data_IF_870081244494
#
_entry.id   IF_870081244494
#
_cell.length_a   1.000
_cell.length_b   1.000
_cell.length_c   1.000
_cell.angle_alpha   90.00
_cell.angle_beta   90.00
_cell.angle_gamma   90.00
#
_symmetry.space_group_name_H-M   'P 1'
#
loop_
_entity.id
_entity.type
_entity.pdbx_description
1 polymer ?
#
# COMPACT_ATOMS: atom_id res chain seq x y z
N UNK A 1 3.80 -27.94 -1.05
CA UNK A 1 3.56 -26.44 -0.46
C UNK A 1 2.20 -26.52 -0.53
N UNK A 2 1.43 -27.24 -0.77
CA UNK A 2 -0.14 -26.82 -1.12
C UNK A 2 -1.20 -26.79 -0.28
N UNK A 3 -0.72 -26.97 0.90
CA UNK A 3 -1.71 -26.82 2.13
C UNK A 3 -1.38 -25.85 2.70
N UNK A 4 -0.50 -24.58 2.60
CA UNK A 4 -0.64 -23.99 3.59
C UNK A 4 -1.34 -22.41 3.30
N UNK A 5 -1.47 -22.36 2.47
CA UNK A 5 -2.29 -20.74 1.52
C UNK A 5 -3.46 -21.06 2.08
N UNK A 6 -3.64 -20.15 2.87
CA UNK A 6 -4.87 -19.55 3.75
C UNK A 6 -5.52 -18.65 2.50
N UNK A 7 -6.95 -18.78 2.52
CA UNK A 7 -7.83 -17.77 1.19
C UNK A 7 -8.83 -17.26 2.60
N UNK A 8 -9.24 -16.12 1.98
CA UNK A 8 -10.44 -15.71 2.49
C UNK A 8 -11.80 -16.36 2.34
N UNK A 9 -12.67 -16.54 3.18
CA UNK A 9 -13.80 -17.39 3.18
C UNK A 9 -14.86 -16.93 3.97
N UNK A 10 -16.27 -16.70 3.73
CA UNK A 10 -17.60 -16.69 4.73
C UNK A 10 -17.94 -18.09 5.21
N UNK A 11 -17.66 -17.56 6.62
CA UNK A 11 -18.45 -18.46 7.48
C UNK A 11 -20.03 -18.42 7.78
N UNK A 12 -20.92 -17.52 7.31
CA UNK A 12 -22.09 -16.92 7.64
C UNK A 12 -22.66 -18.86 8.12
N UNK A 13 -22.94 -19.10 8.93
CA UNK A 13 -24.29 -19.93 8.76
C UNK A 13 -23.44 -21.12 9.97
N UNK A 14 -22.24 -20.69 10.05
CA UNK A 14 -21.51 -22.22 11.04
C UNK A 14 -21.32 -21.54 12.56
N UNK A 15 -21.04 -22.38 13.46
CA UNK A 15 -20.89 -21.96 14.75
C UNK A 15 -19.03 -21.42 14.54
N UNK A 16 -19.33 -20.58 14.96
CA UNK A 16 -17.83 -20.15 15.13
C UNK A 16 -17.05 -20.25 16.93
N UNK A 17 -15.73 -21.55 16.37
CA UNK A 17 -14.94 -21.92 17.51
C UNK A 17 -13.52 -21.22 17.33
N UNK A 18 -13.44 -20.21 16.61
CA UNK A 18 -12.07 -19.32 15.81
C UNK A 18 -12.26 -18.06 16.52
N UNK A 19 -13.50 -17.66 17.40
CA UNK A 19 -13.90 -16.10 17.40
C UNK A 19 -12.69 -16.08 18.89
N UNK A 20 -12.41 -14.40 18.87
CA UNK A 20 -11.67 -14.01 19.67
C UNK A 20 -13.17 -13.78 21.03
N UNK A 21 -14.69 -13.86 20.48
CA UNK A 21 -14.94 -13.36 21.77
C UNK A 21 -15.54 -14.86 22.33
N UNK A 22 -14.88 -15.41 22.91
CA UNK A 22 -15.16 -16.45 24.06
C UNK A 22 -16.66 -16.26 24.85
N UNK A 23 -17.06 -15.12 24.76
CA UNK A 23 -18.32 -15.51 25.81
C UNK A 23 -19.55 -14.97 25.16
N UNK A 24 -19.39 -14.96 23.78
CA UNK A 24 -20.47 -14.38 22.94
C UNK A 24 -21.30 -13.18 23.52
N UNK A 25 -20.52 -12.25 23.40
CA UNK A 25 -21.15 -11.01 24.54
C UNK A 25 -21.03 -9.88 22.93
N UNK A 26 -20.37 -10.03 21.99
CA UNK A 26 -20.76 -9.18 21.06
C UNK A 26 -21.83 -9.22 20.76
N UNK A 27 -23.24 -7.92 20.74
CA UNK A 27 -24.41 -8.22 20.59
C UNK A 27 -24.81 -7.47 19.31
N UNK A 28 -23.39 -6.91 18.89
CA UNK A 28 -23.97 -6.06 17.86
C UNK A 28 -22.82 -6.72 16.23
N UNK A 29 -23.49 -6.77 15.53
CA UNK A 29 -22.79 -7.40 14.03
C UNK A 29 -22.00 -6.69 13.69
N UNK A 30 -22.28 -5.11 13.77
CA UNK A 30 -21.51 -4.44 13.26
C UNK A 30 -20.52 -3.50 14.35
N UNK A 31 -20.28 -4.28 15.26
CA UNK A 31 -19.21 -3.87 16.34
C UNK A 31 -17.53 -4.04 15.91
N UNK A 32 -17.32 -4.84 14.54
CA UNK A 32 -16.25 -5.11 13.87
C UNK A 32 -15.90 -6.81 14.32
N UNK A 33 -14.60 -7.30 13.29
CA UNK A 33 -14.45 -8.61 13.56
C UNK A 33 -14.14 -8.97 15.00
N UNK A 34 -14.45 -10.15 15.02
CA UNK A 34 -14.12 -11.45 16.40
C UNK A 34 -12.54 -11.99 16.07
N UNK A 35 -12.23 -11.90 15.01
CA UNK A 35 -10.97 -12.65 14.71
C UNK A 35 -10.53 -11.80 13.60
N UNK A 36 -9.08 -12.56 13.34
CA UNK A 36 -8.56 -11.85 11.94
C UNK A 36 -9.24 -12.86 10.43
N UNK A 37 -9.10 -11.32 9.80
CA UNK A 37 -9.93 -11.81 8.56
C UNK A 37 -9.41 -13.20 7.92
N UNK A 38 -8.21 -13.73 7.88
CA UNK A 38 -7.83 -14.79 7.48
C UNK A 38 -8.43 -16.20 7.90
N UNK A 39 -9.38 -16.17 9.11
CA UNK A 39 -9.70 -17.11 10.32
C UNK A 39 -11.14 -16.67 10.17
N UNK A 40 -11.96 -16.05 11.02
CA UNK A 40 -13.13 -15.76 11.09
C UNK A 40 -13.83 -14.73 10.85
N UNK A 41 -12.64 -13.56 10.78
CA UNK A 41 -12.94 -11.91 10.87
C UNK A 41 -13.31 -11.26 9.50
N UNK A 42 -13.57 -12.15 8.60
CA UNK A 42 -13.97 -11.42 6.93
C UNK A 42 -15.51 -11.79 7.34
N UNK A 43 -15.76 -10.57 6.65
CA UNK A 43 -17.22 -9.85 6.33
C UNK A 43 -17.37 -9.14 4.91
N UNK A 44 -18.91 -10.00 4.36
CA UNK A 44 -19.49 -9.63 3.10
C UNK A 44 -18.90 -7.75 2.91
N UNK A 45 -19.35 -6.87 3.82
CA UNK A 45 -19.26 -5.23 4.03
C UNK A 45 -17.80 -5.20 3.67
N UNK A 46 -16.82 -5.42 4.07
CA UNK A 46 -15.58 -5.64 4.06
C UNK A 46 -15.23 -5.51 2.35
N UNK A 47 -15.39 -6.73 1.75
CA UNK A 47 -15.51 -7.45 0.42
C UNK A 47 -15.90 -6.00 -0.54
N UNK A 48 -17.06 -6.16 -0.02
CA UNK A 48 -18.19 -5.09 -1.11
C UNK A 48 -17.32 -3.56 -1.41
N UNK A 49 -16.55 -3.19 0.18
CA UNK A 49 -15.62 -1.93 0.19
C UNK A 49 -14.78 -1.96 -0.51
N UNK A 50 -13.99 -2.98 -0.55
CA UNK A 50 -12.85 -3.79 -1.36
C UNK A 50 -12.81 -3.44 -2.66
N UNK A 51 -13.87 -4.42 -3.08
CA UNK A 51 -14.33 -4.08 -4.64
C UNK A 51 -15.19 -2.72 -5.31
N UNK A 52 -15.40 -2.07 -4.42
CA UNK A 52 -16.11 -0.88 -4.47
C UNK A 52 -14.74 -0.01 -5.09
N UNK A 53 -13.87 0.26 -4.19
CA UNK A 53 -12.67 0.82 -4.29
C UNK A 53 -11.65 0.81 -5.32
N UNK A 54 -11.54 -0.77 -5.64
CA UNK A 54 -10.59 -1.53 -6.89
C UNK A 54 -10.92 -1.14 -7.95
N UNK A 55 -12.20 -1.06 -8.19
CA UNK A 55 -13.59 -0.37 -9.12
C UNK A 55 -13.59 0.80 -9.86
N UNK A 56 -13.87 1.62 -8.58
CA UNK A 56 -13.22 3.01 -8.62
C UNK A 56 -11.96 3.51 -9.09
N UNK A 57 -11.23 2.84 -8.23
CA UNK A 57 -9.19 3.78 -8.82
C UNK A 57 -9.13 2.69 -10.17
N UNK A 58 -10.20 2.07 -10.72
CA UNK A 58 -9.70 0.80 -11.78
C UNK A 58 -8.31 -0.45 -11.54
N UNK A 59 -8.42 -0.29 -10.41
CA UNK A 59 -7.42 -1.16 -10.05
C UNK A 59 -7.47 -3.05 -9.99
N UNK A 60 -6.35 -3.85 -10.16
CA UNK A 60 -6.92 -5.41 -10.27
C UNK A 60 -7.30 -5.60 -8.57
N UNK A 61 -7.46 -4.66 -7.62
CA UNK A 61 -7.57 -5.38 -6.72
C UNK A 61 -7.55 -4.31 -5.28
N UNK A 62 -8.24 -3.79 -4.15
CA UNK A 62 -7.98 -3.46 -3.59
C UNK A 62 -7.82 -4.16 -1.81
N UNK A 63 -6.88 -3.52 -0.96
CA UNK A 63 -7.28 -3.95 0.41
C UNK A 63 -7.52 -3.26 1.56
N UNK A 64 -8.11 -3.07 2.71
CA UNK A 64 -9.08 -2.19 3.39
C UNK A 64 -7.64 -2.54 4.77
N UNK A 65 -7.17 -1.24 5.22
CA UNK A 65 -6.34 -1.36 6.16
C UNK A 65 -7.19 -0.39 7.59
N UNK A 66 -6.99 -0.45 8.54
CA UNK A 66 -7.59 0.16 9.58
C UNK A 66 -7.20 1.56 9.78
N UNK A 67 -5.96 2.07 8.88
CA UNK A 67 -5.02 3.40 9.26
C UNK A 67 -4.37 2.91 7.91
N UNK A 68 -3.94 4.36 7.35
CA UNK A 68 -2.89 4.28 6.65
C UNK A 68 -1.14 4.07 6.91
N UNK A 69 -1.20 4.29 8.58
CA UNK A 69 0.19 3.99 9.50
C UNK A 69 0.49 2.11 8.94
N UNK A 70 -1.09 1.46 9.09
CA UNK A 70 -1.33 0.24 9.23
C UNK A 70 -0.94 -0.36 7.66
N UNK A 71 -1.15 0.76 6.52
CA UNK A 71 -1.24 -0.03 5.42
C UNK A 71 0.23 -0.12 5.25
N UNK A 72 1.17 1.03 5.39
CA UNK A 72 2.79 1.56 5.23
C UNK A 72 3.51 0.28 5.94
N UNK A 73 3.18 0.19 6.77
CA UNK A 73 4.06 -0.79 7.65
C UNK A 73 3.85 -2.46 7.44
N UNK A 74 2.40 -2.56 6.72
CA UNK A 74 2.24 -4.12 6.02
C UNK A 74 2.93 -4.35 5.14
N UNK A 75 2.11 -3.45 3.98
CA UNK A 75 2.31 -3.59 3.01
C UNK A 75 4.42 -3.75 2.10
N UNK A 76 5.18 -2.67 2.49
CA UNK A 76 6.50 -2.49 2.52
C UNK A 76 6.92 -3.96 2.50
N UNK A 77 6.75 -4.65 3.61
CA UNK A 77 7.45 -5.65 4.02
C UNK A 77 6.92 -7.04 3.35
N UNK A 78 6.00 -6.72 2.64
CA UNK A 78 5.31 -7.87 1.67
C UNK A 78 5.69 -7.62 0.44
N UNK A 79 6.20 -6.61 -0.69
CA UNK A 79 5.94 -6.28 -1.63
C UNK A 79 7.88 -6.47 -1.91
N UNK A 80 8.53 -6.27 -0.82
CA UNK A 80 10.14 -6.25 -1.02
C UNK A 80 10.65 -7.28 0.04
N UNK A 81 12.01 -7.60 -0.45
CA UNK A 81 12.67 -8.12 -0.22
C UNK A 81 14.05 -7.99 0.33
N UNK A 82 15.24 -8.96 0.88
CA UNK A 82 16.65 -8.26 1.13
C UNK A 82 17.33 -7.91 -0.51
N UNK A 83 16.44 -8.68 -1.75
CA UNK A 83 17.45 -7.84 -2.98
C UNK A 83 16.96 -7.35 -3.83
N UNK A 84 15.89 -5.93 -2.95
CA UNK A 84 15.15 -4.86 -3.26
C UNK A 84 15.87 -3.64 -2.57
N UNK A 85 16.11 -2.88 -3.55
CA UNK A 85 16.70 -1.69 -3.27
C UNK A 85 15.32 -0.76 -2.86
N UNK A 86 14.70 -0.24 -2.37
CA UNK A 86 13.68 0.92 -2.03
C UNK A 86 14.88 2.41 -1.77
N UNK A 87 14.55 3.25 -2.79
CA UNK A 87 14.66 4.64 -2.97
C UNK A 87 13.34 5.30 -2.84
N UNK A 88 13.46 6.05 -1.72
CA UNK A 88 12.59 7.28 -1.32
C UNK A 88 13.27 8.08 -0.97
N UNK A 89 12.06 9.36 -1.25
CA UNK A 89 12.10 10.96 -0.85
C UNK A 89 12.48 11.10 0.70
N UNK A 90 13.07 12.18 0.53
CA UNK A 90 13.66 12.43 2.34
C UNK A 90 12.56 12.89 3.25
N UNK A 91 11.33 13.71 2.69
CA UNK A 91 9.99 13.41 3.17
C UNK A 91 9.06 12.52 3.61
N UNK A 92 9.57 11.54 2.77
CA UNK A 92 8.38 10.77 3.91
C UNK A 92 7.74 10.42 4.39
N UNK A 93 6.32 10.30 4.74
CA UNK A 93 6.05 10.59 5.96
C UNK A 93 6.60 8.88 6.97
N UNK A 94 6.74 9.18 8.20
CA UNK A 94 6.74 8.66 9.38
C UNK A 94 6.63 6.79 8.98
N UNK A 95 5.21 6.70 8.60
CA UNK A 95 4.82 5.38 8.72
C UNK A 95 5.42 4.82 7.32
N UNK A 96 6.07 5.13 6.03
CA UNK A 96 6.69 4.68 5.36
C UNK A 96 8.28 4.30 5.80
N UNK A 97 8.81 5.10 6.63
CA UNK A 97 10.28 4.97 7.16
C UNK A 97 10.12 3.66 7.70
N UNK A 98 9.36 3.41 8.63
CA UNK A 98 8.70 2.55 9.78
C UNK A 98 8.66 0.78 8.91
N UNK A 99 7.92 1.25 7.69
CA UNK A 99 7.65 -0.03 6.72
C UNK A 99 9.08 -0.34 6.00
N UNK A 100 9.76 0.56 5.60
CA UNK A 100 11.37 0.62 5.20
C UNK A 100 12.24 0.01 5.92
N UNK A 101 12.11 -0.19 7.58
CA UNK A 101 12.91 -0.80 8.50
C UNK A 101 12.62 -1.83 8.55
N UNK A 102 11.08 -2.41 8.73
CA UNK A 102 10.44 -3.48 8.78
C UNK A 102 10.60 -4.77 7.32
N UNK A 103 10.90 -4.48 6.38
CA UNK A 103 11.08 -4.66 5.36
C UNK A 103 12.59 -5.41 5.27
N UNK A 104 13.62 -5.19 5.71
CA UNK A 104 14.77 -5.04 5.51
C UNK A 104 15.39 -5.60 4.16
N UNK A 105 14.85 -4.73 3.34
CA UNK A 105 15.11 -4.62 2.30
C UNK A 105 15.99 -3.30 2.17
N UNK A 106 17.07 -3.42 1.21
CA UNK A 106 17.95 -1.78 1.43
C UNK A 106 17.19 -0.55 0.73
N UNK A 107 17.70 0.62 1.39
CA UNK A 107 17.31 1.79 0.96
C UNK A 107 18.50 2.70 0.86
N UNK A 108 17.79 3.74 0.15
CA UNK A 108 18.83 4.76 0.07
C UNK A 108 17.55 6.49 -0.36
N UNK A 109 18.28 7.20 -0.03
CA UNK A 109 17.10 8.36 0.12
C UNK A 109 17.63 9.65 -0.99
N UNK A 110 16.74 10.24 -1.65
CA UNK A 110 17.20 11.30 -2.51
C UNK A 110 16.34 12.35 -2.06
N UNK A 111 17.63 13.66 -2.09
CA UNK A 111 16.99 14.81 -1.91
C UNK A 111 15.49 15.56 -2.48
N UNK A 112 14.40 15.66 -1.12
CA UNK A 112 13.20 16.01 -1.54
C UNK A 112 12.65 16.80 -3.00
N UNK A 113 11.97 15.67 -3.83
CA UNK A 113 11.58 16.06 -5.14
C UNK A 113 12.53 16.61 -6.22
N UNK A 114 13.74 15.42 -6.02
CA UNK A 114 14.77 15.61 -7.16
C UNK A 114 15.25 14.95 -7.89
N UNK A 115 14.32 15.24 -8.79
CA UNK A 115 14.20 13.89 -9.82
C UNK A 115 15.41 13.63 -10.54
N UNK A 116 16.20 14.45 -10.57
CA UNK A 116 17.55 14.03 -11.21
C UNK A 116 18.38 13.48 -10.29
N UNK A 117 18.65 13.72 -9.15
CA UNK A 117 18.62 12.80 -7.83
C UNK A 117 18.22 11.44 -8.26
N UNK A 118 17.13 11.09 -8.40
CA UNK A 118 16.05 10.00 -8.61
C UNK A 118 16.71 9.24 -9.14
N UNK A 119 16.95 9.76 -10.70
CA UNK A 119 17.71 9.35 -12.17
C UNK A 119 19.31 9.02 -11.60
N UNK A 120 20.03 9.59 -11.09
CA UNK A 120 21.20 9.36 -10.71
C UNK A 120 21.45 7.90 -9.68
N UNK A 121 20.52 7.70 -8.93
CA UNK A 121 20.53 6.66 -7.74
C UNK A 121 20.06 5.05 -8.74
N UNK A 122 18.64 5.50 -9.96
CA UNK A 122 18.35 4.02 -10.39
C UNK A 122 19.57 3.65 -11.70
N UNK A 123 20.40 4.65 -12.37
CA UNK A 123 21.04 4.37 -12.60
C UNK A 123 22.67 3.66 -12.15
N UNK A 124 22.44 3.55 -11.28
CA UNK A 124 23.57 2.99 -10.04
C UNK A 124 23.02 1.79 -9.25
N UNK A 125 22.18 1.54 -9.45
CA UNK A 125 21.36 0.77 -8.38
C UNK A 125 21.11 -0.85 -9.50
N UNK A 126 21.49 -1.67 -9.03
CA UNK A 126 21.36 -2.72 -10.07
C UNK A 126 20.17 -3.85 -9.09
N UNK A 127 19.07 -4.49 -9.91
CA UNK A 127 18.49 -5.49 -9.49
C UNK A 127 17.26 -4.81 -9.14
N UNK A 128 16.34 -5.40 -8.26
CA UNK A 128 15.11 -5.21 -7.87
C UNK A 128 14.90 -3.43 -7.26
N UNK A 129 14.39 -2.90 -8.17
CA UNK A 129 13.94 -1.86 -7.33
C UNK A 129 12.92 -1.46 -7.02
N UNK A 130 12.34 -0.63 -5.78
CA UNK A 130 10.89 0.44 -5.99
C UNK A 130 11.15 1.35 -5.12
N UNK A 131 10.63 2.63 -6.03
CA UNK A 131 10.54 3.76 -5.62
C UNK A 131 9.53 4.17 -4.64
N UNK A 132 9.45 4.86 -3.64
CA UNK A 132 8.59 5.15 -2.81
C UNK A 132 8.53 7.24 -2.68
N UNK A 133 7.42 7.66 -2.93
CA UNK A 133 6.85 8.56 -2.41
C UNK A 133 5.46 8.69 -2.26
N UNK A 134 5.57 10.14 -2.06
CA UNK A 134 3.94 10.59 -1.42
C UNK A 134 3.58 11.61 -2.48
N UNK A 135 1.88 11.70 -2.92
CA UNK A 135 1.45 12.67 -4.00
C UNK A 135 1.77 13.70 -3.58
N UNK A 136 1.03 14.25 -2.17
CA UNK A 136 0.97 15.43 -1.22
C UNK A 136 1.99 15.27 -0.40
N UNK A 137 2.96 15.97 -0.09
CA UNK A 137 3.52 16.27 1.32
C UNK A 137 3.08 16.52 1.73
N UNK A 138 2.97 16.13 3.11
CA UNK A 138 2.06 16.31 4.55
C UNK A 138 2.49 17.98 5.16
N UNK A 139 3.98 17.77 5.30
CA UNK A 139 4.79 19.11 6.02
C UNK A 139 4.41 20.76 5.12
N UNK A 140 5.04 20.14 3.43
CA UNK A 140 5.14 21.30 2.99
C UNK A 140 3.92 21.79 1.99
N UNK A 141 3.09 20.65 2.00
CA UNK A 141 2.14 20.41 0.67
C UNK A 141 2.35 20.61 -0.51
N UNK A 142 3.68 20.19 -1.09
CA UNK A 142 3.78 20.02 -2.40
C UNK A 142 3.95 18.89 -2.59
N UNK A 143 3.94 18.51 -4.25
CA UNK A 143 3.76 17.27 -4.94
C UNK A 143 5.19 16.86 -5.79
N UNK A 144 5.44 15.97 -5.98
CA UNK A 144 6.41 15.61 -6.88
C UNK A 144 6.12 15.60 -8.40
N UNK A 145 7.14 15.80 -9.19
CA UNK A 145 6.43 15.67 -10.79
C UNK A 145 6.01 14.38 -11.19
N UNK A 146 4.89 13.49 -10.36
CA UNK A 146 4.43 12.02 -10.42
C UNK A 146 4.69 11.52 -11.36
N UNK A 147 4.47 12.11 -13.29
CA UNK A 147 4.51 11.54 -14.30
C UNK A 147 5.95 11.23 -14.57
N UNK A 148 6.80 12.27 -14.39
CA UNK A 148 8.45 11.76 -13.83
C UNK A 148 8.89 10.90 -13.36
N UNK A 149 8.21 10.26 -12.44
CA UNK A 149 8.50 9.35 -11.70
C UNK A 149 8.22 8.44 -12.17
N UNK A 150 7.30 7.99 -12.91
CA UNK A 150 6.68 7.06 -13.65
C UNK A 150 7.17 6.46 -14.55
N UNK A 151 7.81 7.69 -15.58
CA UNK A 151 8.60 7.17 -17.12
C UNK A 151 10.16 7.16 -16.57
N UNK A 152 10.65 7.27 -15.65
CA UNK A 152 11.55 6.59 -14.81
C UNK A 152 11.76 5.41 -14.44
N UNK A 153 10.42 5.53 -13.81
CA UNK A 153 10.67 3.64 -13.45
C UNK A 153 10.12 2.95 -14.27
N UNK A 154 9.61 3.24 -15.33
CA UNK A 154 9.37 2.77 -16.40
C UNK A 154 11.11 2.49 -17.33
N UNK A 155 11.53 3.18 -17.62
CA UNK A 155 12.70 3.01 -17.99
C UNK A 155 13.66 2.07 -17.53
N UNK A 156 13.74 2.42 -15.71
CA UNK A 156 14.52 1.66 -14.78
C UNK A 156 14.35 0.13 -14.14
N UNK A 157 13.34 -0.05 -14.87
CA UNK A 157 12.59 -1.40 -14.34
C UNK A 157 12.47 -1.63 -13.06
N UNK A 158 11.88 0.23 -12.38
CA UNK A 158 11.35 0.20 -10.87
C UNK A 158 9.94 -0.20 -10.87
N UNK A 159 9.49 -0.56 -9.44
CA UNK A 159 8.02 -0.53 -9.07
C UNK A 159 8.25 0.97 -8.28
N UNK A 160 7.27 1.37 -8.61
CA UNK A 160 5.91 2.33 -8.02
C UNK A 160 5.13 2.59 -6.72
N UNK A 161 6.04 2.66 -5.34
CA UNK A 161 4.41 2.90 -4.22
C UNK A 161 4.40 4.20 -3.99
N UNK A 162 3.49 4.66 -4.38
CA UNK A 162 2.45 6.57 -4.04
C UNK A 162 1.73 6.13 -2.52
N UNK A 163 2.18 6.83 -1.87
CA UNK A 163 1.43 7.22 -0.55
C UNK A 163 0.54 8.44 -0.94
N UNK A 164 -1.04 8.30 -1.26
CA UNK A 164 -2.20 9.06 -1.44
C UNK A 164 -2.85 9.44 -0.37
N UNK A 165 -2.26 9.34 0.76
CA UNK A 165 -3.40 10.05 2.32
C UNK A 165 -3.46 11.91 2.43
N UNK A 166 -2.92 12.08 1.06
CA UNK A 166 -2.74 13.85 1.12
C UNK A 166 -3.60 14.04 -0.28
N UNK A 167 -3.88 13.10 -1.30
CA UNK A 167 -4.21 13.42 -2.17
C UNK A 167 -5.49 12.79 -2.75
N UNK A 168 -5.50 11.80 -2.41
CA UNK A 168 -7.22 11.14 -2.39
C UNK A 168 -8.26 11.86 -1.98
N UNK A 169 -9.38 12.29 -2.34
CA UNK A 169 -10.41 13.22 -2.48
C UNK A 169 -10.18 14.69 -2.54
N UNK A 170 -9.17 15.14 -3.05
CA UNK A 170 -8.74 16.42 -3.11
C UNK A 170 -7.96 16.87 -4.28
N UNK A 171 -7.16 15.31 -4.83
CA UNK A 171 -6.40 15.53 -6.17
C UNK A 171 -6.70 14.67 -7.38
N UNK A 172 -5.81 14.74 -8.87
CA UNK A 172 -6.39 14.00 -9.71
C UNK A 172 -7.58 13.90 -10.58
N UNK A 173 -8.08 13.07 -11.52
CA UNK A 173 -8.85 13.32 -12.21
C UNK A 173 -9.87 12.54 -11.07
N UNK A 174 -11.11 13.20 -11.38
CA UNK A 174 -12.13 12.96 -10.16
C UNK A 174 -12.17 12.94 -8.91
N UNK A 175 -10.94 13.88 -8.43
CA UNK A 175 -10.68 13.72 -6.89
C UNK A 175 -9.74 12.15 -6.68
N UNK A 176 -9.91 11.35 -7.69
CA UNK A 176 -8.47 9.90 -7.13
C UNK A 176 -7.58 9.48 -6.82
N UNK A 177 -6.93 10.65 -6.47
CA UNK A 177 -5.55 11.04 -6.59
C UNK A 177 -4.57 10.98 -7.43
N UNK A 178 -3.45 11.60 -7.39
CA UNK A 178 -2.76 11.78 -8.87
C UNK A 178 -1.93 10.53 -9.41
N UNK A 179 -1.98 9.53 -8.63
CA UNK A 179 -1.19 8.08 -9.08
C UNK A 179 -2.10 7.24 -9.63
N UNK A 180 -3.72 8.18 -9.78
CA UNK A 180 -4.84 6.75 -10.49
C UNK A 180 -4.64 7.12 -11.51
N UNK A 181 -3.91 7.77 -11.95
CA UNK A 181 -3.91 7.55 -14.04
C UNK A 181 -2.54 6.04 -14.27
N UNK A 182 -1.91 6.24 -13.72
CA UNK A 182 -0.92 5.31 -13.59
C UNK A 182 -0.99 3.65 -12.78
N UNK A 183 -2.37 3.59 -12.45
CA UNK A 183 -2.43 2.50 -11.64
C UNK A 183 -2.39 1.07 -12.48
N UNK A 184 -2.60 0.66 -14.03
CA UNK A 184 -2.51 0.38 -14.75
C UNK A 184 -1.27 0.11 -15.35
N UNK A 185 -0.37 1.05 -15.07
CA UNK A 185 1.37 1.13 -15.48
C UNK A 185 2.36 -0.25 -14.96
N UNK A 186 2.98 -0.58 -16.59
CA UNK A 186 3.46 -1.61 -16.17
C UNK A 186 4.73 -2.24 -15.18
N UNK A 187 4.77 -1.14 -14.32
CA UNK A 187 6.09 -0.86 -12.75
C UNK A 187 5.19 -0.57 -11.87
#
# INVERSE_FOLDING_TARGET
SNGLLRKLRNYSGLVDLSSNDFLGTATDQNSGATGSRLISGNFSELEDLEEFFAKKLEAPSALYYNSGYMANIGVLPVITDRSTTIICDELIHASLRDGIRLSKAKHVVFSHNNISKLEELLLKIEGKKLIVIESVYSMDGDSPDIEEVFNLAEKFGAGVMVDEAHGTGLTGENNLGQAQQFINHPN
#
